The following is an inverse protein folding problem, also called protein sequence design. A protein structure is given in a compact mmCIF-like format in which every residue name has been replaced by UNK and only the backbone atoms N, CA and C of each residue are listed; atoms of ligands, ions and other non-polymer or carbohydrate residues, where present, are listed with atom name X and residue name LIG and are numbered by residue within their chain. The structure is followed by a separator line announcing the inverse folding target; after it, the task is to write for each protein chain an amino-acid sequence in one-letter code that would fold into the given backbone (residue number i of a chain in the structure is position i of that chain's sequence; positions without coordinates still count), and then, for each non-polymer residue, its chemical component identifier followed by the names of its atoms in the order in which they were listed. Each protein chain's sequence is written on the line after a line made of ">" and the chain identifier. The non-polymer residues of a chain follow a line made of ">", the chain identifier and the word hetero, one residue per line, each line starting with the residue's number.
data_IF_207136465866
#
_entry.id   IF_207136465866
#
_cell.length_a   1.000
_cell.length_b   1.000
_cell.length_c   1.000
_cell.angle_alpha   90.00
_cell.angle_beta   90.00
_cell.angle_gamma   90.00
#
_symmetry.space_group_name_H-M   'P 1'
#
loop_
_entity.id
_entity.type
_entity.pdbx_description
1 polymer ?
#
# COMPACT_ATOMS: atom_id res chain seq x y z
N UNK A 1 -12.48 25.08 4.13
CA UNK A 1 -13.08 25.44 5.91
C UNK A 1 -13.16 26.84 5.53
N UNK A 2 -14.42 27.35 6.34
CA UNK A 2 -14.32 28.81 6.76
C UNK A 2 -13.21 29.53 7.25
N UNK A 3 -12.52 30.64 7.28
CA UNK A 3 -11.69 31.05 8.57
C UNK A 3 -12.46 30.94 9.72
N UNK A 4 -11.66 31.47 10.93
CA UNK A 4 -12.54 31.82 11.79
C UNK A 4 -12.36 33.03 12.10
N UNK A 5 -13.31 33.43 12.54
CA UNK A 5 -14.09 34.98 13.11
C UNK A 5 -13.40 35.44 14.34
N UNK A 6 -13.48 36.41 14.13
CA UNK A 6 -12.96 37.22 15.39
C UNK A 6 -13.00 37.12 16.57
N UNK A 7 -14.75 36.88 17.13
CA UNK A 7 -15.27 36.62 18.18
C UNK A 7 -14.61 34.88 18.45
N UNK A 8 -14.57 33.71 17.39
CA UNK A 8 -13.89 32.40 17.83
C UNK A 8 -12.84 32.53 18.06
N UNK A 9 -11.74 33.86 17.61
CA UNK A 9 -10.90 33.52 18.25
C UNK A 9 -10.68 34.12 19.37
N UNK A 10 -11.27 35.19 20.02
CA UNK A 10 -11.26 35.91 21.11
C UNK A 10 -11.91 34.70 22.12
N UNK A 11 -12.84 33.74 22.03
CA UNK A 11 -13.59 32.91 23.02
C UNK A 11 -12.72 31.45 23.23
N UNK A 12 -11.59 31.57 22.02
CA UNK A 12 -10.87 30.61 22.09
C UNK A 12 -9.96 30.77 22.74
N UNK A 13 -9.10 31.96 22.95
CA UNK A 13 -8.11 32.30 23.80
C UNK A 13 -8.28 32.67 25.35
N UNK A 14 -9.85 32.82 25.47
CA UNK A 14 -10.61 32.70 26.73
C UNK A 14 -10.48 31.75 26.79
N UNK A 15 -11.24 30.48 26.89
CA UNK A 15 -11.20 29.24 26.84
C UNK A 15 -12.55 29.08 27.37
N UNK A 16 -13.30 29.77 26.44
CA UNK A 16 -15.27 29.89 27.02
C UNK A 16 -15.76 29.53 25.54
N UNK A 17 -15.26 28.60 24.46
CA UNK A 17 -15.81 27.55 23.76
C UNK A 17 -16.16 26.51 24.12
N UNK A 18 -17.36 26.35 23.63
CA UNK A 18 -18.26 25.22 23.87
C UNK A 18 -17.53 24.17 23.16
N UNK A 19 -17.59 22.90 23.82
CA UNK A 19 -16.95 21.67 23.53
C UNK A 19 -16.77 21.03 22.30
N UNK A 20 -18.25 21.55 21.82
CA UNK A 20 -17.59 21.55 20.15
C UNK A 20 -17.25 22.28 18.77
N UNK A 21 -17.26 24.04 19.62
CA UNK A 21 -16.78 24.67 18.63
C UNK A 21 -15.25 24.76 19.25
N UNK A 22 -15.14 24.27 20.67
CA UNK A 22 -13.76 24.22 20.42
C UNK A 22 -12.98 23.13 19.47
N UNK A 23 -13.31 22.25 19.56
CA UNK A 23 -13.17 20.67 18.69
C UNK A 23 -12.85 21.28 17.70
N UNK A 24 -13.58 22.41 16.73
CA UNK A 24 -14.51 22.18 14.86
C UNK A 24 -12.42 23.48 15.12
N UNK A 25 -12.46 24.79 16.44
CA UNK A 25 -12.02 25.69 16.21
C UNK A 25 -10.25 24.84 16.15
N UNK A 26 -9.99 24.04 16.89
CA UNK A 26 -8.99 23.27 17.43
C UNK A 26 -8.18 22.72 16.14
N UNK A 27 -9.35 22.26 15.38
CA UNK A 27 -8.83 21.18 13.90
C UNK A 27 -8.70 21.71 13.00
N UNK A 28 -9.30 23.29 12.79
CA UNK A 28 -8.92 24.04 11.62
C UNK A 28 -7.50 24.95 12.48
N UNK A 29 -7.45 24.94 13.12
CA UNK A 29 -5.77 25.32 13.46
C UNK A 29 -4.52 24.59 13.51
N UNK A 30 -5.33 23.14 13.84
CA UNK A 30 -4.35 21.77 13.68
C UNK A 30 -3.96 22.05 12.06
N UNK A 31 -5.14 21.93 11.30
CA UNK A 31 -5.04 22.05 10.17
C UNK A 31 -4.32 23.03 9.32
N UNK A 32 -3.53 23.83 9.90
CA UNK A 32 -2.48 24.73 9.28
C UNK A 32 -3.01 25.56 8.40
N UNK A 33 -4.17 26.17 8.86
CA UNK A 33 -4.84 27.48 8.46
C UNK A 33 -3.42 28.96 8.74
N UNK A 34 -2.90 29.38 7.60
CA UNK A 34 -1.42 30.45 8.04
C UNK A 34 -2.32 31.99 8.52
N UNK A 35 -3.42 32.10 8.00
CA UNK A 35 -4.70 33.30 8.77
C UNK A 35 -4.62 33.33 9.81
N UNK A 36 -5.54 32.02 10.35
CA UNK A 36 -6.22 31.96 11.55
C UNK A 36 -5.04 31.37 12.47
N UNK A 37 -4.12 30.89 12.11
CA UNK A 37 -3.03 30.97 13.31
C UNK A 37 -2.11 32.32 13.11
N UNK A 38 -1.47 32.91 12.54
CA UNK A 38 -1.25 34.14 12.28
C UNK A 38 -1.79 35.14 13.77
N UNK A 39 -3.58 34.85 13.46
CA UNK A 39 -4.86 35.64 14.04
C UNK A 39 -4.37 35.08 15.68
N UNK A 40 -4.19 34.26 15.97
CA UNK A 40 -4.62 33.37 17.40
C UNK A 40 -3.06 34.08 18.10
N UNK A 41 -1.59 33.63 17.01
CA UNK A 41 -0.21 34.12 18.05
C UNK A 41 -0.51 35.59 18.15
N UNK A 42 -1.05 36.53 17.51
CA UNK A 42 -0.44 37.83 17.59
C UNK A 42 -1.89 38.12 18.55
N UNK A 43 -2.95 38.02 19.03
CA UNK A 43 -3.60 37.99 20.05
C UNK A 43 -3.33 37.43 21.22
N UNK A 44 -2.35 36.61 21.32
CA UNK A 44 -2.32 35.31 22.69
C UNK A 44 -0.92 36.29 23.19
N UNK A 45 -1.51 37.16 23.84
CA UNK A 45 -0.82 38.21 24.80
C UNK A 45 -0.57 36.95 26.50
N UNK A 46 0.28 35.55 25.94
CA UNK A 46 0.87 34.68 26.66
C UNK A 46 1.27 35.23 27.85
N UNK A 47 1.00 35.42 28.83
CA UNK A 47 1.50 35.65 30.19
C UNK A 47 2.46 34.55 30.51
N UNK A 48 3.77 33.90 30.63
CA UNK A 48 4.18 32.78 30.59
C UNK A 48 3.66 32.04 31.46
N UNK A 49 2.67 30.97 31.85
CA UNK A 49 2.62 29.89 32.58
C UNK A 49 3.42 30.11 33.51
N UNK A 50 3.31 30.34 35.00
CA UNK A 50 4.39 29.69 36.16
C UNK A 50 4.98 28.44 36.48
N UNK A 51 6.21 28.84 36.05
CA UNK A 51 6.83 27.28 35.86
C UNK A 51 6.14 26.53 37.04
N UNK A 52 5.55 26.64 38.19
CA UNK A 52 5.00 25.61 39.16
C UNK A 52 3.56 25.60 38.78
N UNK A 53 2.94 25.99 37.80
CA UNK A 53 1.46 25.63 37.30
C UNK A 53 1.80 24.38 36.33
N UNK A 54 2.93 24.66 35.29
CA UNK A 54 3.49 24.13 34.53
C UNK A 54 3.94 22.62 34.85
N UNK A 55 4.80 22.47 36.18
CA UNK A 55 4.91 21.33 36.47
C UNK A 55 4.07 20.52 37.21
N UNK A 56 2.94 21.32 38.00
CA UNK A 56 1.92 20.15 38.49
C UNK A 56 0.88 19.97 37.14
N UNK A 57 0.91 20.49 36.13
CA UNK A 57 -0.12 19.93 34.82
C UNK A 57 0.88 18.57 34.32
N UNK A 58 2.27 18.37 34.12
CA UNK A 58 2.85 17.94 33.77
C UNK A 58 3.51 16.52 34.78
N UNK A 59 3.37 16.66 35.82
CA UNK A 59 2.83 15.40 36.77
C UNK A 59 1.96 15.27 37.44
N UNK A 60 0.69 15.96 37.08
CA UNK A 60 -0.34 15.29 37.46
C UNK A 60 -1.14 14.33 35.26
N UNK A 61 -0.27 14.95 34.71
CA UNK A 61 -0.35 14.19 33.38
C UNK A 61 0.51 12.69 33.45
N UNK A 62 1.87 12.62 34.45
CA UNK A 62 2.40 11.56 34.54
C UNK A 62 2.11 10.49 35.34
N UNK A 63 0.74 11.16 36.50
CA UNK A 63 0.48 10.46 37.13
C UNK A 63 -0.61 9.94 36.71
N UNK A 64 -1.40 10.31 35.86
CA UNK A 64 -2.28 9.68 34.75
C UNK A 64 -2.04 8.53 34.10
N UNK A 65 -0.87 8.72 33.32
CA UNK A 65 0.03 7.50 32.40
C UNK A 65 0.11 6.55 33.42
N UNK A 66 0.94 6.46 34.80
CA UNK A 66 1.44 5.80 35.76
C UNK A 66 0.34 4.64 36.05
N UNK A 67 -0.99 5.23 36.41
CA UNK A 67 -2.80 4.51 36.59
C UNK A 67 -2.68 3.80 35.04
N UNK A 68 -2.43 3.96 34.16
CA UNK A 68 -2.94 3.87 32.76
C UNK A 68 -2.00 2.42 32.35
N UNK A 69 -0.92 2.79 32.30
CA UNK A 69 0.12 1.76 32.47
C UNK A 69 0.15 0.20 32.64
N UNK A 70 -0.25 -0.25 33.72
CA UNK A 70 -1.29 -1.78 34.39
C UNK A 70 -2.51 -2.06 33.35
N UNK A 71 -3.28 -0.92 33.23
CA UNK A 71 -4.09 -1.47 31.78
C UNK A 71 -3.93 -1.88 30.64
N UNK A 72 -3.19 -0.94 30.02
CA UNK A 72 -1.99 -1.12 28.85
C UNK A 72 -1.46 -2.31 28.87
N UNK A 73 -0.88 -2.43 29.95
CA UNK A 73 -0.09 -3.85 30.15
C UNK A 73 -0.51 -4.81 29.70
N UNK A 74 -1.90 -4.58 30.68
CA UNK A 74 -3.41 -6.19 30.78
C UNK A 74 -4.03 -6.34 29.30
N UNK A 75 -4.16 -5.15 28.92
CA UNK A 75 -4.73 -4.98 27.13
C UNK A 75 -3.64 -5.71 26.49
N UNK A 76 -2.36 -5.51 25.71
CA UNK A 76 -1.55 -5.95 25.33
C UNK A 76 -1.25 -7.56 25.31
N UNK A 77 -1.74 -8.05 27.07
CA UNK A 77 -1.27 -9.50 27.27
C UNK A 77 -2.70 -10.03 26.56
N UNK A 78 -3.66 -9.46 27.06
CA UNK A 78 -5.25 -9.54 26.25
C UNK A 78 -4.99 -9.92 25.03
N UNK A 79 -4.32 -8.77 24.27
CA UNK A 79 -4.63 -8.93 22.80
C UNK A 79 -3.46 -10.41 22.42
N UNK A 80 -2.42 -10.40 22.66
CA UNK A 80 -1.61 -11.01 22.13
C UNK A 80 -1.86 -12.75 22.39
N UNK A 81 -2.62 -13.16 23.82
CA UNK A 81 -4.09 -14.42 24.23
C UNK A 81 -5.04 -14.52 22.76
N UNK A 82 -5.30 -13.25 22.37
CA UNK A 82 -6.68 -13.28 21.52
C UNK A 82 -6.05 -13.62 20.51
N UNK A 83 -4.89 -12.73 19.79
CA UNK A 83 -4.16 -13.79 18.46
C UNK A 83 -3.24 -14.99 18.55
N UNK A 84 -3.05 -15.55 19.64
CA UNK A 84 -2.38 -16.92 19.60
C UNK A 84 -3.80 -18.03 19.49
N UNK A 85 -4.89 -17.65 20.23
CA UNK A 85 -6.32 -18.22 20.51
C UNK A 85 -6.66 -18.18 19.07
N UNK A 86 -6.82 -17.06 18.25
CA UNK A 86 -7.73 -17.44 17.19
C UNK A 86 -6.92 -17.95 16.07
N UNK A 87 -5.36 -18.01 16.39
CA UNK A 87 -4.34 -18.54 14.90
C UNK A 87 -4.14 -19.98 15.67
N UNK A 88 -4.38 -20.21 16.60
CA UNK A 88 -4.80 -21.79 16.41
C UNK A 88 -6.35 -22.70 16.80
N UNK A 89 -7.49 -22.12 17.07
CA UNK A 89 -9.28 -22.41 16.79
C UNK A 89 -9.79 -21.96 15.75
N UNK A 90 -8.75 -20.63 15.24
CA UNK A 90 -10.24 -20.42 14.33
C UNK A 90 -10.88 -19.23 15.27
N UNK A 91 -11.33 -17.84 14.19
CA UNK A 91 -12.49 -17.12 14.63
C UNK A 91 -13.58 -18.23 15.04
N UNK A 92 -13.78 -19.58 14.04
CA UNK A 92 -15.18 -20.10 14.41
C UNK A 92 -15.13 -21.34 15.10
N UNK A 93 -13.67 -21.50 15.79
CA UNK A 93 -13.85 -22.23 16.60
C UNK A 93 -14.22 -22.29 17.82
N UNK A 94 -14.19 -20.61 17.90
CA UNK A 94 -14.50 -19.86 19.14
C UNK A 94 -15.97 -20.27 19.85
N UNK A 95 -15.69 -20.82 21.00
CA UNK A 95 -17.46 -20.68 21.42
C UNK A 95 -18.04 -19.62 21.87
N UNK A 96 -19.53 -19.65 22.06
CA UNK A 96 -20.17 -18.41 21.86
C UNK A 96 -20.20 -17.38 23.29
N UNK A 97 -19.62 -18.41 24.47
CA UNK A 97 -19.33 -17.44 25.58
C UNK A 97 -18.17 -16.54 25.36
N UNK A 98 -17.27 -17.37 24.65
CA UNK A 98 -15.76 -16.80 24.41
C UNK A 98 -16.30 -15.55 23.34
N UNK A 99 -16.90 -16.03 22.07
CA UNK A 99 -17.59 -14.54 21.55
C UNK A 99 -18.13 -13.12 22.01
N UNK A 100 -19.29 -13.49 23.20
CA UNK A 100 -20.35 -13.22 23.85
C UNK A 100 -19.09 -11.96 24.67
N UNK A 101 -17.58 -12.17 25.68
CA UNK A 101 -17.11 -11.45 26.07
C UNK A 101 -16.11 -10.52 24.99
N UNK A 102 -16.67 -10.07 23.99
CA UNK A 102 -16.39 -9.50 22.80
C UNK A 102 -15.90 -7.51 23.68
N UNK A 103 -14.34 -7.11 23.51
CA UNK A 103 -14.11 -6.17 24.33
C UNK A 103 -13.55 -5.43 22.38
N UNK A 104 -13.48 -4.26 22.88
CA UNK A 104 -12.25 -3.73 22.07
C UNK A 104 -11.74 -4.34 21.51
N UNK A 105 -10.26 -4.37 22.14
CA UNK A 105 -9.26 -6.09 22.36
C UNK A 105 -9.98 -7.03 20.87
N UNK A 106 -10.72 -7.64 21.08
CA UNK A 106 -10.69 -9.06 20.23
C UNK A 106 -10.93 -8.09 18.75
N UNK A 107 -11.78 -6.97 18.44
CA UNK A 107 -11.65 -6.33 17.32
C UNK A 107 -10.48 -5.69 16.71
N UNK A 108 -9.40 -5.49 17.71
CA UNK A 108 -8.16 -5.64 17.05
C UNK A 108 -7.78 -6.68 16.78
N UNK A 109 -7.58 -7.44 17.47
CA UNK A 109 -6.64 -8.75 16.75
C UNK A 109 -7.49 -8.98 15.64
N UNK A 110 -8.57 -8.84 15.47
CA UNK A 110 -8.86 -9.43 13.54
C UNK A 110 -8.66 -8.39 12.88
N UNK A 111 -8.56 -7.44 13.51
CA UNK A 111 -7.55 -6.68 12.31
C UNK A 111 -6.60 -6.72 12.25
N UNK A 112 -5.49 -7.12 13.28
CA UNK A 112 -4.25 -7.39 13.12
C UNK A 112 -3.97 -8.31 12.20
N UNK A 113 -5.14 -9.96 12.35
CA UNK A 113 -4.93 -10.99 11.63
C UNK A 113 -5.09 -10.58 10.12
N UNK A 114 -6.38 -9.97 10.12
CA UNK A 114 -6.78 -9.73 8.47
C UNK A 114 -5.28 -9.32 8.14
N UNK A 115 -5.41 -7.76 8.38
CA UNK A 115 -3.81 -7.30 7.91
C UNK A 115 -2.68 -8.22 7.62
N UNK A 116 -2.30 -8.77 8.70
CA UNK A 116 -1.49 -9.86 8.32
C UNK A 116 -1.64 -11.12 7.01
N UNK A 117 -3.00 -11.76 6.86
CA UNK A 117 -2.95 -12.49 5.61
C UNK A 117 -3.04 -11.77 4.16
N UNK A 118 -3.27 -10.14 4.27
CA UNK A 118 -3.21 -9.50 2.74
C UNK A 118 -2.50 -9.71 1.26
N UNK A 119 -1.67 -10.95 2.10
CA UNK A 119 -0.58 -10.91 0.70
C UNK A 119 -0.47 -12.53 0.81
N UNK A 120 -0.91 -13.48 1.96
CA UNK A 120 -0.93 -15.00 1.73
C UNK A 120 -1.95 -15.15 1.20
N UNK A 121 -3.26 -15.25 1.72
CA UNK A 121 -4.40 -15.44 1.99
C UNK A 121 -6.02 -14.31 1.74
N UNK A 122 -6.22 -13.69 0.62
CA UNK A 122 -7.01 -12.39 0.44
C UNK A 122 -8.36 -12.99 1.03
N UNK A 123 -8.66 -14.22 0.70
CA UNK A 123 -10.68 -14.73 1.65
C UNK A 123 -9.56 -14.43 2.85
N UNK A 124 -8.87 -15.23 3.71
CA UNK A 124 -9.03 -15.06 4.92
C UNK A 124 -8.88 -13.62 5.10
N UNK A 125 -8.21 -12.74 4.63
CA UNK A 125 -8.21 -11.87 4.95
C UNK A 125 -9.93 -10.92 5.36
N UNK A 126 -10.18 -11.30 3.93
CA UNK A 126 -11.77 -10.81 3.88
C UNK A 126 -12.84 -11.49 4.95
N UNK A 127 -12.72 -12.72 5.61
CA UNK A 127 -13.36 -13.26 6.61
C UNK A 127 -13.21 -13.18 8.06
N UNK A 128 -11.90 -12.34 8.28
CA UNK A 128 -11.49 -12.06 9.28
C UNK A 128 -11.86 -10.03 9.34
N UNK A 129 -11.74 -9.63 8.17
CA UNK A 129 -12.32 -7.82 8.15
C UNK A 129 -13.82 -8.16 8.49
N UNK A 130 -14.38 -8.56 8.31
CA UNK A 130 -15.97 -9.06 8.17
C UNK A 130 -16.01 -9.66 9.68
N UNK A 131 -15.68 -10.32 9.94
CA UNK A 131 -15.67 -10.81 11.85
C UNK A 131 -15.72 -9.77 12.66
N UNK A 132 -14.54 -8.90 12.41
CA UNK A 132 -14.23 -7.44 12.90
C UNK A 132 -15.27 -6.85 13.11
N UNK A 133 -16.07 -6.56 12.11
CA UNK A 133 -17.27 -5.50 11.68
C UNK A 133 -18.20 -6.13 12.13
N UNK A 134 -18.85 -7.48 12.34
CA UNK A 134 -19.88 -7.83 12.83
C UNK A 134 -19.08 -7.82 14.74
N UNK A 135 -17.88 -8.04 14.79
CA UNK A 135 -17.88 -8.18 16.52
C UNK A 135 -18.18 -6.48 17.21
N UNK A 136 -17.50 -5.46 16.02
CA UNK A 136 -17.90 -4.08 16.80
C UNK A 136 -19.33 -3.83 16.91
N UNK A 137 -20.33 -4.46 15.40
CA UNK A 137 -21.74 -3.88 16.36
C UNK A 137 -22.08 -4.64 16.81
N UNK A 138 -21.86 -6.00 18.13
CA UNK A 138 -22.30 -6.62 18.78
C UNK A 138 -21.47 -6.57 20.24
N UNK A 139 -20.47 -5.03 20.26
CA UNK A 139 -20.26 -5.10 20.92
C UNK A 139 -21.07 -4.00 22.03
N UNK A 140 -20.82 -4.24 23.07
CA UNK A 140 -22.48 -3.00 24.14
C UNK A 140 -21.27 -1.85 24.39
N UNK A 141 -22.13 -0.81 24.39
CA UNK A 141 -21.81 0.30 24.31
C UNK A 141 -20.92 0.89 25.21
N UNK A 142 -19.43 1.95 25.00
CA UNK A 142 -18.34 2.25 25.40
C UNK A 142 -18.47 2.66 26.42
N UNK A 143 -19.38 3.01 27.41
CA UNK A 143 -19.12 3.82 28.70
C UNK A 143 -18.20 3.78 29.61
N UNK A 144 -17.17 2.65 28.92
CA UNK A 144 -15.73 3.18 29.20
C UNK A 144 -14.27 3.92 28.54
N UNK A 145 -15.31 3.83 27.32
CA UNK A 145 -13.90 4.48 26.17
C UNK A 145 -14.30 6.05 25.68
N UNK A 146 -15.82 6.15 25.89
CA UNK A 146 -16.46 7.03 25.61
C UNK A 146 -16.76 6.97 23.54
N UNK A 147 -18.27 7.33 23.33
CA UNK A 147 -18.71 7.59 22.32
C UNK A 147 -17.91 7.69 20.59
N UNK A 148 -17.26 8.71 20.83
CA UNK A 148 -16.26 9.41 19.77
C UNK A 148 -15.22 8.95 19.65
N UNK A 149 -14.40 8.04 20.39
CA UNK A 149 -13.20 6.87 20.57
C UNK A 149 -14.00 5.11 19.67
N UNK A 150 -14.86 5.06 20.43
CA UNK A 150 -16.07 4.14 19.53
C UNK A 150 -16.04 4.09 18.00
N UNK A 151 -16.69 5.58 17.56
CA UNK A 151 -16.94 5.67 16.61
C UNK A 151 -15.75 5.31 15.52
N UNK A 152 -14.60 6.46 16.33
CA UNK A 152 -12.94 5.65 15.38
C UNK A 152 -12.89 4.32 15.10
N UNK A 153 -12.97 3.34 16.55
CA UNK A 153 -12.84 1.87 16.29
C UNK A 153 -14.06 1.56 14.84
N UNK A 154 -15.17 1.86 14.88
CA UNK A 154 -16.04 1.62 14.08
C UNK A 154 -15.68 2.05 12.53
N UNK A 155 -15.24 3.51 12.64
CA UNK A 155 -15.10 4.03 11.21
C UNK A 155 -13.42 2.94 10.63
N UNK A 156 -12.84 3.07 11.97
CA UNK A 156 -11.66 2.08 11.22
C UNK A 156 -11.90 0.28 11.05
N UNK A 157 -12.74 -0.09 11.40
CA UNK A 157 -13.33 -1.57 10.91
C UNK A 157 -13.55 -1.57 9.63
N UNK A 158 -14.84 -0.40 9.33
CA UNK A 158 -15.08 -0.29 7.96
C UNK A 158 -13.77 -0.14 6.92
N UNK A 159 -13.23 0.75 7.00
CA UNK A 159 -11.63 1.53 6.33
C UNK A 159 -11.31 -0.47 6.28
N UNK A 160 -10.60 -1.23 7.08
CA UNK A 160 -10.16 -2.45 7.22
C UNK A 160 -10.77 -3.43 6.25
N UNK A 161 -12.05 -3.47 6.75
CA UNK A 161 -12.90 -3.92 5.51
C UNK A 161 -12.97 -3.61 3.53
N UNK A 162 -13.11 -2.81 3.96
CA UNK A 162 -12.54 -1.78 2.63
C UNK A 162 -11.11 -1.91 1.70
N UNK A 163 -10.20 -2.51 2.71
CA UNK A 163 -9.24 -2.69 2.35
C UNK A 163 -8.97 -4.52 1.78
N UNK A 164 -10.05 -5.18 3.01
CA UNK A 164 -10.33 -6.54 2.22
C UNK A 164 -11.19 -6.86 0.92
N UNK A 165 -12.09 -6.06 0.64
CA UNK A 165 -12.59 -6.11 -0.46
C UNK A 165 -12.06 -6.01 -1.31
N UNK A 166 -10.74 -4.44 -1.43
CA UNK A 166 -10.12 -4.00 -2.85
C UNK A 166 -9.05 -5.33 -2.70
N UNK A 167 -8.66 -6.01 -2.10
CA UNK A 167 -7.53 -6.69 -2.06
C UNK A 167 -8.23 -8.21 -2.92
N UNK A 168 -9.47 -8.60 -2.35
CA UNK A 168 -10.54 -9.58 -3.54
C UNK A 168 -11.15 -8.81 -4.46
N UNK A 169 -10.42 -7.90 -5.06
CA UNK A 169 -11.82 -7.17 -6.06
C UNK A 169 -12.55 -6.53 -6.40
N UNK A 170 -13.36 -6.63 -4.82
CA UNK A 170 -14.56 -6.15 -4.66
C UNK A 170 -14.77 -4.70 -4.52
N UNK A 171 -14.46 -4.21 -5.67
CA UNK A 171 -14.01 -2.38 -5.91
C UNK A 171 -15.42 -2.10 -5.13
N UNK A 172 -16.92 -2.08 -5.63
CA UNK A 172 -17.97 -1.62 -4.73
C UNK A 172 -18.26 -1.76 -3.70
N UNK A 173 -18.30 -2.90 -3.37
CA UNK A 173 -18.21 -3.09 -1.99
C UNK A 173 -16.86 -2.57 -0.93
N UNK A 174 -15.20 -2.37 -1.74
CA UNK A 174 -14.38 -1.36 -1.26
C UNK A 174 -14.64 0.09 -1.11
N UNK A 175 -15.62 0.66 -1.98
CA UNK A 175 -16.23 2.23 -2.04
C UNK A 175 -16.66 2.53 -0.91
N UNK A 176 -18.44 1.48 -0.75
CA UNK A 176 -19.44 1.86 -0.05
C UNK A 176 -18.14 1.85 1.20
N UNK A 177 -17.43 0.72 1.95
CA UNK A 177 -17.42 0.00 2.80
C UNK A 177 -16.44 1.89 3.42
N UNK A 178 -15.72 2.61 2.41
CA UNK A 178 -15.01 3.14 3.15
C UNK A 178 -15.66 4.78 3.12
N UNK A 179 -16.96 4.96 2.17
CA UNK A 179 -17.54 6.15 2.54
C UNK A 179 -18.20 5.88 3.79
N UNK A 180 -18.73 5.01 4.27
CA UNK A 180 -19.43 4.01 5.63
C UNK A 180 -18.44 4.54 6.90
N UNK A 181 -16.61 4.13 6.53
CA UNK A 181 -15.64 4.46 7.21
C UNK A 181 -15.95 6.14 7.32
N UNK A 182 -15.76 6.65 6.38
CA UNK A 182 -15.67 8.21 6.46
C UNK A 182 -17.09 9.17 7.80
N UNK A 183 -18.25 8.80 7.24
CA UNK A 183 -19.62 9.03 7.67
C UNK A 183 -18.87 8.85 9.35
N UNK A 184 -18.52 7.85 9.66
CA UNK A 184 -18.35 7.20 11.28
C UNK A 184 -17.29 8.19 11.65
N UNK A 185 -16.38 8.27 11.09
CA UNK A 185 -14.98 9.21 11.68
C UNK A 185 -15.33 10.88 11.34
N UNK A 186 -16.31 11.55 10.94
CA UNK A 186 -16.99 12.78 10.87
C UNK A 186 -17.45 12.59 12.51
N UNK A 187 -18.19 11.70 13.18
CA UNK A 187 -18.67 11.94 14.27
C UNK A 187 -17.69 11.50 15.42
N UNK A 188 -16.29 11.43 14.94
CA UNK A 188 -15.35 10.36 15.87
C UNK A 188 -14.57 11.88 16.79
N UNK A 189 -13.50 10.89 16.90
CA UNK A 189 -12.75 12.28 17.67
C UNK A 189 -12.07 13.34 16.50
N UNK A 190 -11.86 12.78 15.19
CA UNK A 190 -11.22 13.72 14.36
C UNK A 190 -9.44 13.55 14.41
N UNK A 191 -9.24 11.91 14.54
CA UNK A 191 -8.22 11.52 14.46
C UNK A 191 -7.60 11.50 12.92
N UNK A 192 -6.34 12.72 12.76
CA UNK A 192 -5.70 12.91 11.55
C UNK A 192 -5.43 11.23 11.18
N UNK A 193 -4.32 10.29 11.72
CA UNK A 193 -3.89 9.45 11.26
C UNK A 193 -5.23 8.33 10.92
N UNK A 194 -6.10 8.24 11.15
CA UNK A 194 -7.58 7.84 10.90
C UNK A 194 -7.90 8.29 9.33
N UNK A 195 -8.04 9.56 9.48
CA UNK A 195 -8.39 10.54 8.09
C UNK A 195 -7.17 10.16 7.15
N UNK A 196 -6.05 10.07 7.36
CA UNK A 196 -5.20 9.72 6.82
C UNK A 196 -5.03 7.75 5.74
N UNK A 197 -5.30 7.46 7.24
CA UNK A 197 -5.67 5.69 6.94
C UNK A 197 -6.46 5.57 5.70
N UNK A 198 -7.94 6.29 5.76
CA UNK A 198 -8.93 6.05 4.68
C UNK A 198 -8.09 6.55 3.35
N UNK A 199 -7.45 7.91 3.35
CA UNK A 199 -6.95 8.02 2.39
C UNK A 199 -5.61 7.19 1.55
N UNK A 200 -4.78 6.39 2.40
CA UNK A 200 -3.86 5.79 2.14
C UNK A 200 -4.93 4.41 1.54
N UNK A 201 -5.98 3.25 1.84
CA UNK A 201 -6.54 2.71 1.26
C UNK A 201 -7.08 3.39 -0.26
N UNK A 202 -8.15 4.23 -0.10
CA UNK A 202 -8.60 4.79 -1.29
C UNK A 202 -7.41 5.01 -2.57
N UNK A 203 -6.20 5.80 -1.93
CA UNK A 203 -5.15 5.52 -2.93
C UNK A 203 -4.72 4.63 -3.58
N UNK A 204 -5.03 3.36 -2.65
CA UNK A 204 -4.56 1.76 -3.02
C UNK A 204 -5.98 1.28 -4.01
N UNK A 205 -7.08 1.36 -3.22
CA UNK A 205 -8.29 0.86 -4.70
C UNK A 205 -8.44 1.89 -5.82
N UNK A 206 -7.85 2.86 -5.88
CA UNK A 206 -8.15 3.93 -7.15
C UNK A 206 -6.73 3.54 -8.12
N UNK A 207 -5.79 3.17 -7.50
CA UNK A 207 -4.67 2.37 -8.18
C UNK A 207 -4.85 0.69 -9.16
N UNK A 208 -5.90 -0.06 -8.17
CA UNK A 208 -6.25 -1.08 -8.63
C UNK A 208 -7.25 -0.96 -9.50
N UNK A 209 -8.03 0.16 -9.52
CA UNK A 209 -9.31 0.17 -10.73
C UNK A 209 -8.08 1.24 -11.59
N UNK A 210 -7.09 0.98 -11.77
CA UNK A 210 -6.15 2.05 -12.78
C UNK A 210 -6.30 3.54 -12.98
N UNK A 211 -7.40 4.25 -12.19
CA UNK A 211 -6.98 5.49 -11.32
C UNK A 211 -6.14 6.22 -11.52
N UNK A 212 -4.82 5.78 -11.89
CA UNK A 212 -3.42 6.62 -11.34
C UNK A 212 -2.97 7.93 -10.88
N UNK A 213 -3.90 8.89 -11.79
CA UNK A 213 -3.58 10.16 -11.15
C UNK A 213 -4.50 10.75 -10.22
N UNK A 214 -5.90 9.69 -9.59
CA UNK A 214 -6.15 10.13 -8.54
C UNK A 214 -5.77 9.83 -7.54
N UNK A 215 -5.15 8.41 -7.86
CA UNK A 215 -4.27 7.96 -6.35
C UNK A 215 -3.26 8.88 -5.93
N UNK A 216 -2.46 9.44 -7.47
CA UNK A 216 -1.36 9.97 -7.34
C UNK A 216 -1.89 11.35 -6.63
N UNK A 217 -2.66 12.11 -6.66
CA UNK A 217 -3.58 13.15 -5.91
C UNK A 217 -3.67 12.67 -4.65
N UNK A 218 -4.35 11.70 -3.85
CA UNK A 218 -4.08 11.08 -2.57
C UNK A 218 -2.95 11.29 -1.84
N UNK A 219 -2.10 10.39 -2.92
CA UNK A 219 -0.65 10.20 -2.20
C UNK A 219 0.36 11.54 -2.27
N UNK A 220 0.04 12.60 -2.73
CA UNK A 220 0.08 13.52 -2.33
C UNK A 220 -0.58 14.71 -1.13
N UNK A 221 -1.47 14.23 -1.22
CA UNK A 221 -2.10 15.10 0.16
C UNK A 221 -1.83 14.09 1.72
N UNK A 222 -1.26 12.69 1.11
CA UNK A 222 -0.90 12.06 2.48
C UNK A 222 0.23 11.87 2.90
N UNK A 223 1.48 12.23 1.90
CA UNK A 223 2.52 13.34 1.83
C UNK A 223 2.48 14.38 2.71
N UNK A 224 1.93 15.30 2.59
CA UNK A 224 2.02 16.22 3.07
C UNK A 224 1.19 16.55 4.76
N UNK A 225 -0.13 15.46 4.66
CA UNK A 225 -0.20 15.17 6.02
C UNK A 225 0.88 14.58 7.07
N UNK A 226 2.09 13.61 6.26
CA UNK A 226 2.40 12.78 7.47
C UNK A 226 3.56 13.84 7.65
N UNK A 227 4.14 14.71 6.65
CA UNK A 227 5.30 15.57 6.57
C UNK A 227 4.80 16.56 8.32
N UNK A 228 3.30 17.23 7.72
CA UNK A 228 3.03 18.36 9.18
C UNK A 228 2.65 17.20 10.33
N UNK A 229 2.74 16.07 10.31
CA UNK A 229 2.43 15.57 11.42
C UNK A 229 4.09 14.48 12.43
N UNK A 230 5.13 15.17 11.53
CA UNK A 230 6.31 14.10 11.66
C UNK A 230 6.32 12.68 11.65
N UNK A 231 5.89 12.07 10.44
CA UNK A 231 5.58 10.36 10.18
C UNK A 231 6.25 10.28 9.18
N UNK A 232 7.58 10.95 8.91
CA UNK A 232 8.66 10.60 8.16
C UNK A 232 8.88 9.52 6.98
N UNK A 233 8.47 8.38 7.69
CA UNK A 233 8.58 7.23 7.71
C UNK A 233 7.41 6.74 6.70
N UNK A 234 6.40 7.34 6.92
CA UNK A 234 4.82 7.04 6.20
C UNK A 234 4.89 7.89 5.56
N UNK A 235 5.41 9.14 5.14
CA UNK A 235 5.31 10.25 4.09
C UNK A 235 6.57 9.30 2.92
N UNK A 236 7.59 8.67 3.34
CA UNK A 236 8.53 8.28 2.62
C UNK A 236 7.48 6.84 1.74
N UNK A 237 6.50 6.19 2.58
CA UNK A 237 5.88 5.37 1.86
C UNK A 237 4.65 5.89 1.03
N UNK A 238 4.74 6.90 1.31
CA UNK A 238 3.69 7.50 0.18
C UNK A 238 4.07 7.85 -0.91
N UNK A 239 5.44 8.23 -1.03
CA UNK A 239 6.04 8.73 -1.92
C UNK A 239 6.90 7.32 -3.07
N UNK A 240 6.97 5.89 -2.33
CA UNK A 240 7.28 5.16 -2.59
C UNK A 240 6.32 4.79 -4.07
N UNK A 241 4.80 4.55 -3.15
CA UNK A 241 3.64 4.18 -3.86
C UNK A 241 3.61 5.07 -5.05
N UNK A 242 3.65 6.22 -5.05
CA UNK A 242 3.54 7.49 -6.29
C UNK A 242 4.25 6.78 -6.88
N UNK A 243 5.41 6.68 -6.84
CA UNK A 243 6.72 6.66 -7.63
C UNK A 243 6.45 5.38 -8.29
N UNK A 244 6.03 4.04 -8.02
CA UNK A 244 5.37 3.07 -8.38
C UNK A 244 4.39 3.29 -9.47
N UNK A 245 3.46 4.31 -9.29
CA UNK A 245 2.02 4.51 -10.58
C UNK A 245 2.50 5.50 -11.21
N UNK A 246 3.73 6.53 -11.13
CA UNK A 246 4.22 7.19 -12.25
C UNK A 246 5.15 6.36 -12.46
N UNK A 247 5.64 5.29 -13.01
CA UNK A 247 6.35 4.41 -13.48
C UNK A 247 5.43 3.51 -13.90
N UNK A 248 4.28 3.31 -13.69
CA UNK A 248 3.07 2.62 -14.47
C UNK A 248 2.14 3.89 -15.65
N UNK A 249 2.39 5.00 -15.63
CA UNK A 249 2.11 5.88 -16.43
C UNK A 249 3.30 6.84 -17.12
N UNK A 250 4.68 5.80 -17.48
CA UNK A 250 5.67 5.93 -17.95
C UNK A 250 6.27 7.32 -17.92
N UNK A 251 5.78 8.24 -16.57
CA UNK A 251 6.32 9.20 -16.56
C UNK A 251 7.58 9.43 -15.45
N UNK A 252 8.98 8.96 -15.97
CA UNK A 252 9.87 8.26 -15.81
C UNK A 252 10.44 9.12 -14.91
N UNK A 253 10.67 10.10 -15.04
CA UNK A 253 11.34 11.68 -14.41
C UNK A 253 10.89 11.68 -13.10
N UNK A 254 9.63 12.37 -13.07
CA UNK A 254 8.86 12.34 -11.90
C UNK A 254 9.15 11.10 -10.97
N UNK A 255 8.85 9.75 -11.59
CA UNK A 255 8.69 8.50 -10.76
C UNK A 255 10.16 8.47 -9.90
N UNK A 256 11.60 9.10 -10.55
CA UNK A 256 12.11 8.34 -10.40
C UNK A 256 12.59 10.10 -9.42
N UNK A 257 12.36 10.98 -9.73
CA UNK A 257 12.08 12.07 -8.21
C UNK A 257 11.65 12.03 -6.88
N UNK A 258 10.48 10.94 -7.21
CA UNK A 258 9.23 10.71 -6.07
C UNK A 258 10.20 9.47 -5.40
N UNK A 259 11.14 8.54 -5.52
CA UNK A 259 11.51 7.39 -4.91
C UNK A 259 12.45 7.79 -4.43
N UNK A 260 13.02 8.47 -5.38
CA UNK A 260 14.76 9.31 -4.42
C UNK A 260 14.22 9.90 -3.33
N UNK A 261 13.60 10.70 -3.22
CA UNK A 261 12.85 11.44 -2.20
C UNK A 261 12.34 10.18 -1.00
N UNK A 262 11.94 9.70 -1.43
CA UNK A 262 11.19 8.77 -0.50
C UNK A 262 12.69 8.09 0.44
N UNK A 263 13.47 7.58 -0.30
CA UNK A 263 14.94 6.82 0.51
C UNK A 263 15.25 7.87 1.60
N UNK A 264 15.39 9.49 1.53
CA UNK A 264 15.43 10.34 2.55
C UNK A 264 14.73 10.43 3.71
N UNK A 265 13.42 9.50 3.62
CA UNK A 265 12.43 9.37 4.51
C UNK A 265 11.88 8.15 5.20
N UNK A 266 12.53 6.93 4.50
CA UNK A 266 11.92 5.58 4.75
C UNK A 266 12.99 5.32 5.84
N UNK A 267 12.57 4.75 7.09
CA UNK A 267 13.41 4.14 7.95
C UNK A 267 13.43 2.70 7.18
N UNK A 268 15.21 2.23 6.90
CA UNK A 268 15.38 1.27 6.56
C UNK A 268 15.30 0.14 7.49
N UNK A 269 15.46 0.58 8.64
CA UNK A 269 15.49 -0.64 10.19
C UNK A 269 14.41 -0.71 10.56
N UNK A 270 13.22 0.03 10.19
CA UNK A 270 11.64 -0.26 10.55
C UNK A 270 11.23 -0.95 9.64
N UNK A 271 11.30 -0.81 8.34
CA UNK A 271 10.56 -1.48 6.89
C UNK A 271 11.66 -1.56 6.38
N UNK A 272 12.07 -2.61 6.30
CA UNK A 272 13.67 -2.91 4.63
C UNK A 272 12.55 -3.94 3.96
N UNK A 273 11.43 -4.54 4.04
CA UNK A 273 11.40 -4.78 3.04
C UNK A 273 10.68 -3.47 2.01
N UNK A 274 10.00 -2.09 2.68
CA UNK A 274 9.59 -1.14 1.83
C UNK A 274 10.91 -0.48 1.36
N UNK A 275 12.07 -0.38 1.78
CA UNK A 275 13.03 -0.26 1.21
C UNK A 275 14.02 -1.25 0.36
N UNK A 276 13.85 -2.11 0.00
CA UNK A 276 13.60 -3.17 -0.94
C UNK A 276 13.04 -2.82 -1.98
N UNK A 277 11.75 -2.77 -2.04
CA UNK A 277 10.61 -2.34 -2.88
C UNK A 277 10.86 -0.87 -3.44
N UNK A 278 11.07 -0.52 -3.01
CA UNK A 278 11.39 1.61 -3.49
C UNK A 278 12.66 0.99 -3.95
N UNK A 279 14.13 0.07 -4.03
CA UNK A 279 15.11 0.41 -4.59
C UNK A 279 14.94 -0.83 -5.96
N UNK A 280 13.97 -1.37 -5.66
CA UNK A 280 13.75 -2.60 -7.29
C UNK A 280 12.77 -1.47 -8.32
N UNK A 281 11.79 -0.55 -7.44
CA UNK A 281 11.02 -0.18 -8.26
C UNK A 281 11.63 1.35 -8.86
N UNK A 282 12.93 1.81 -8.49
CA UNK A 282 14.02 2.75 -8.87
C UNK A 282 14.53 2.21 -9.67
N UNK A 283 15.27 0.70 -9.44
CA UNK A 283 15.89 0.18 -11.00
C UNK A 283 14.95 -0.17 -11.69
N UNK A 284 13.83 -0.83 -11.74
CA UNK A 284 12.78 -0.70 -13.07
C UNK A 284 12.47 0.32 -13.78
N UNK A 285 12.46 1.27 -13.26
CA UNK A 285 11.92 2.73 -13.51
C UNK A 285 13.04 3.64 -14.38
N UNK A 286 14.70 3.26 -14.01
CA UNK A 286 15.63 3.33 -14.47
C UNK A 286 15.88 2.79 -15.91
N UNK A 287 15.55 1.36 -15.84
CA UNK A 287 15.93 0.51 -16.97
C UNK A 287 14.88 1.01 -18.20
N UNK A 288 13.33 1.53 -17.71
CA UNK A 288 12.11 1.74 -18.46
C UNK A 288 12.53 3.24 -19.12
N UNK A 289 13.22 4.38 -18.11
CA UNK A 289 13.81 5.10 -18.86
C UNK A 289 15.12 5.15 -19.81
N UNK A 290 16.10 4.27 -19.58
CA UNK A 290 16.92 3.77 -20.40
C UNK A 290 18.35 4.39 -19.52
N UNK A 291 18.45 4.77 -18.45
CA UNK A 291 19.51 4.51 -17.80
C UNK A 291 20.25 3.90 -17.10
N UNK A 292 20.52 3.06 -17.69
CA UNK A 292 21.61 1.44 -17.87
C UNK A 292 22.30 1.52 -16.91
N UNK A 293 23.34 2.69 -17.25
CA UNK A 293 24.11 2.93 -16.56
C UNK A 293 24.16 2.90 -15.17
N UNK A 294 23.26 3.93 -14.58
CA UNK A 294 22.78 4.22 -13.39
C UNK A 294 22.20 3.06 -12.68
N UNK A 295 21.64 2.54 -13.42
CA UNK A 295 20.63 1.41 -12.95
C UNK A 295 21.78 0.16 -12.47
N UNK A 296 22.92 -0.01 -13.51
CA UNK A 296 24.01 -1.27 -12.93
C UNK A 296 24.90 -0.72 -11.61
N UNK A 297 25.03 0.73 -11.43
CA UNK A 297 25.54 1.45 -10.20
C UNK A 297 24.61 0.97 -8.85
N UNK A 298 23.71 0.95 -9.81
CA UNK A 298 22.54 0.78 -8.30
C UNK A 298 22.02 -0.23 -7.86
N UNK A 299 22.22 -1.71 -8.67
CA UNK A 299 22.13 -2.92 -9.08
C UNK A 299 23.40 -3.79 -8.15
N UNK A 300 24.83 -2.84 -8.08
CA UNK A 300 25.34 -3.42 -7.69
C UNK A 300 25.57 -2.66 -6.23
N UNK A 301 25.40 -1.71 -5.77
CA UNK A 301 25.07 -1.11 -4.77
C UNK A 301 24.36 -1.94 -3.76
N UNK A 302 22.98 -2.10 -4.29
CA UNK A 302 22.27 -2.62 -3.24
C UNK A 302 22.29 -4.20 -2.82
N UNK A 303 21.87 -4.78 -1.95
CA UNK A 303 21.93 -5.99 -1.27
C UNK A 303 20.19 -6.69 -1.19
N UNK A 304 19.68 -6.36 -2.71
CA UNK A 304 18.67 -6.81 -3.37
C UNK A 304 17.95 -7.99 -3.01
N UNK A 305 19.64 -8.89 -3.61
CA UNK A 305 19.94 -10.52 -3.46
C UNK A 305 19.82 -11.11 -3.12
N UNK A 306 20.47 -10.38 -1.37
CA UNK A 306 20.80 -11.51 -0.44
C UNK A 306 18.76 -11.03 0.47
N UNK A 307 18.28 -10.28 0.22
CA UNK A 307 16.92 -9.58 0.71
C UNK A 307 15.98 -10.70 0.20
N UNK A 308 15.85 -10.65 -1.25
CA UNK A 308 15.14 -11.51 -1.86
C UNK A 308 15.61 -13.14 -2.19
N UNK A 309 16.82 -13.34 -1.21
CA UNK A 309 17.01 -14.78 -0.97
C UNK A 309 15.98 -16.08 -0.36
N UNK A 310 15.36 -15.51 0.30
CA UNK A 310 13.64 -16.54 0.57
C UNK A 310 12.08 -15.77 0.26
N UNK A 311 12.78 -15.47 -1.17
CA UNK A 311 11.25 -15.07 -1.79
C UNK A 311 12.01 -15.21 -3.48
N UNK A 312 11.91 -16.39 -4.03
CA UNK A 312 11.81 -16.67 -5.64
C UNK A 312 11.28 -15.74 -6.36
N UNK A 313 9.91 -15.02 -6.61
CA UNK A 313 9.28 -14.75 -7.32
C UNK A 313 10.07 -13.35 -7.68
N UNK A 314 10.56 -12.60 -6.17
CA UNK A 314 11.16 -10.94 -6.46
C UNK A 314 12.26 -11.21 -6.38
N UNK A 315 12.93 -12.44 -6.63
CA UNK A 315 14.62 -12.50 -7.22
C UNK A 315 14.35 -12.98 -8.80
N UNK A 316 13.28 -13.73 -9.31
CA UNK A 316 12.95 -13.82 -10.61
C UNK A 316 12.86 -12.31 -11.37
N UNK A 317 12.11 -11.93 -10.50
CA UNK A 317 11.75 -9.94 -10.96
C UNK A 317 13.55 -9.32 -10.99
N UNK A 318 13.84 -9.43 -10.10
CA UNK A 318 15.14 -8.54 -9.92
C UNK A 318 16.57 -9.50 -11.52
N UNK A 319 15.92 -11.03 -11.52
CA UNK A 319 16.98 -11.08 -12.43
C UNK A 319 16.80 -10.53 -13.61
N UNK A 320 15.17 -10.63 -14.15
CA UNK A 320 14.37 -9.64 -15.25
C UNK A 320 15.09 -7.90 -15.25
N UNK A 321 15.18 -7.63 -14.26
CA UNK A 321 15.63 -6.11 -14.18
C UNK A 321 17.36 -6.25 -15.07
N UNK A 322 17.84 -7.20 -14.37
CA UNK A 322 19.05 -7.56 -14.60
C UNK A 322 19.47 -7.36 -16.52
N UNK A 323 17.91 -8.38 -16.53
CA UNK A 323 18.91 -8.87 -18.05
C UNK A 323 18.27 -7.70 -18.46
N UNK A 324 17.66 -7.09 -18.88
CA UNK A 324 17.29 -5.53 -19.19
C UNK A 324 18.21 -4.94 -19.39
N UNK A 325 19.17 -4.66 -18.41
CA UNK A 325 20.07 -3.55 -17.88
C UNK A 325 21.67 -3.95 -19.13
N UNK A 326 21.61 -5.66 -19.05
CA UNK A 326 22.63 -6.46 -20.04
C UNK A 326 22.45 -5.91 -21.14
N UNK A 327 21.00 -5.96 -21.60
CA UNK A 327 20.63 -5.76 -23.05
C UNK A 327 20.45 -4.15 -23.46
N UNK A 328 20.72 -3.72 -22.59
CA UNK A 328 20.99 -1.46 -22.52
C UNK A 328 22.56 -1.49 -22.73
N UNK A 329 23.14 -3.00 -22.45
CA UNK A 329 24.80 -2.39 -22.28
C UNK A 329 25.23 -3.26 -23.61
N UNK A 330 24.57 -3.54 -24.40
CA UNK A 330 25.11 -4.87 -25.54
C UNK A 330 25.54 -5.98 -25.13
N UNK A 331 25.53 -6.17 -23.82
CA UNK A 331 25.85 -7.75 -23.41
C UNK A 331 24.38 -9.15 -23.51
N UNK A 332 24.45 -8.76 -24.99
CA UNK A 332 23.52 -9.98 -26.05
C UNK A 332 23.00 -11.20 -25.43
N UNK A 333 24.76 -11.67 -25.21
CA UNK A 333 25.06 -13.65 -24.71
C UNK A 333 24.36 -13.56 -23.48
N UNK A 334 25.13 -12.64 -22.78
CA UNK A 334 24.46 -13.01 -21.02
C UNK A 334 23.20 -12.68 -20.73
N UNK A 335 22.42 -11.57 -21.48
CA UNK A 335 20.91 -11.59 -21.33
C UNK A 335 20.20 -12.04 -21.85
N UNK A 336 20.87 -13.23 -22.95
CA UNK A 336 19.84 -14.22 -23.39
C UNK A 336 19.94 -15.35 -22.45
N UNK A 337 20.88 -15.41 -21.82
CA UNK A 337 21.13 -16.66 -20.84
C UNK A 337 20.40 -16.44 -19.14
N UNK A 338 20.41 -15.43 -18.99
CA UNK A 338 19.85 -14.73 -17.89
C UNK A 338 17.63 -14.84 -18.03
N UNK A 339 17.86 -14.13 -19.16
CA UNK A 339 15.59 -14.33 -19.42
C UNK A 339 15.51 -15.86 -19.74
N UNK A 340 16.20 -16.29 -20.27
CA UNK A 340 15.88 -17.97 -20.67
C UNK A 340 16.10 -18.38 -19.47
N UNK A 341 16.62 -18.33 -18.15
CA UNK A 341 16.62 -18.63 -16.85
C UNK A 341 15.40 -18.07 -16.30
N UNK A 342 15.16 -16.98 -16.49
CA UNK A 342 14.42 -16.19 -15.77
C UNK A 342 12.51 -16.69 -16.11
N UNK A 343 12.76 -16.81 -17.36
CA UNK A 343 11.42 -17.55 -18.26
C UNK A 343 11.39 -18.74 -17.38
N UNK A 344 12.59 -19.59 -17.42
CA UNK A 344 11.86 -20.73 -16.83
C UNK A 344 11.62 -20.93 -15.45
N UNK A 345 12.23 -19.90 -14.71
CA UNK A 345 12.03 -19.88 -13.23
C UNK A 345 10.46 -19.50 -13.05
N UNK A 346 9.60 -18.97 -13.50
CA UNK A 346 8.28 -18.29 -13.74
C UNK A 346 7.76 -19.65 -14.29
N UNK A 347 7.70 -20.33 -15.23
CA UNK A 347 7.09 -21.38 -15.31
C UNK A 347 7.42 -22.69 -14.50
N UNK A 348 8.08 -22.78 -13.71
CA UNK A 348 8.06 -23.65 -12.52
C UNK A 348 7.04 -23.45 -12.00
N UNK A 349 7.00 -21.70 -11.36
CA UNK A 349 6.24 -21.49 -10.53
C UNK A 349 4.57 -21.37 -10.80
N UNK A 350 4.34 -21.82 -12.20
CA UNK A 350 2.91 -21.93 -12.46
C UNK A 350 2.44 -20.13 -13.11
N UNK A 351 3.55 -19.50 -13.53
CA UNK A 351 3.39 -18.15 -13.79
C UNK A 351 3.58 -17.93 -15.67
N UNK A 352 2.41 -18.90 -16.20
CA UNK A 352 2.44 -18.70 -17.85
C UNK A 352 2.85 -17.48 -18.16
N UNK A 353 2.01 -16.54 -17.98
CA UNK A 353 1.34 -15.15 -18.06
C UNK A 353 3.00 -14.42 -18.32
N UNK A 354 3.47 -14.14 -16.82
CA UNK A 354 4.97 -13.93 -16.77
C UNK A 354 5.82 -14.15 -17.47
N UNK A 355 5.64 -15.92 -17.43
CA UNK A 355 7.13 -16.10 -18.61
C UNK A 355 6.47 -16.09 -20.15
N UNK A 356 5.61 -15.92 -20.42
CA UNK A 356 5.09 -14.86 -21.66
C UNK A 356 5.76 -14.05 -22.21
N UNK A 357 5.39 -12.66 -20.89
CA UNK A 357 5.99 -11.32 -21.46
C UNK A 357 7.66 -11.26 -21.75
N UNK A 358 8.44 -12.07 -19.98
CA UNK A 358 9.62 -12.31 -20.50
C UNK A 358 9.94 -12.65 -22.03
N UNK A 359 9.47 -13.71 -22.00
CA UNK A 359 9.41 -15.06 -23.61
C UNK A 359 9.64 -13.48 -24.67
N UNK A 360 8.44 -12.60 -24.66
CA UNK A 360 8.76 -11.83 -25.43
C UNK A 360 9.53 -10.50 -25.83
N UNK A 361 10.39 -10.39 -24.18
CA UNK A 361 11.51 -9.48 -24.43
C UNK A 361 12.74 -10.39 -24.95
N UNK A 362 13.06 -11.90 -24.43
CA UNK A 362 13.94 -12.72 -25.57
C UNK A 362 13.83 -12.84 -26.77
N UNK A 363 12.77 -12.78 -27.22
CA UNK A 363 12.53 -12.84 -28.66
C UNK A 363 12.18 -11.58 -29.41
N UNK A 364 12.44 -10.40 -28.93
CA UNK A 364 12.74 -9.03 -29.20
C UNK A 364 14.74 -9.46 -29.19
N UNK A 365 15.42 -9.96 -28.86
CA UNK A 365 16.66 -9.79 -28.52
C UNK A 365 17.00 -10.88 -29.35
N UNK A 366 16.26 -11.91 -29.51
CA UNK A 366 16.79 -13.10 -30.58
C UNK A 366 16.67 -12.14 -31.75
N UNK A 367 15.43 -11.56 -32.30
CA UNK A 367 15.40 -11.60 -33.46
C UNK A 367 16.43 -10.11 -33.90
N UNK A 368 16.97 -9.19 -32.74
CA UNK A 368 17.81 -8.32 -33.25
C UNK A 368 18.96 -8.54 -33.34
N UNK A 369 19.32 -10.14 -33.11
CA UNK A 369 20.66 -11.05 -33.38
C UNK A 369 20.04 -11.54 -34.47
N UNK A 370 19.07 -11.60 -35.54
CA UNK A 370 18.78 -12.48 -36.62
C UNK A 370 18.65 -13.85 -36.42
N UNK A 371 17.95 -14.39 -35.04
CA UNK A 371 17.92 -15.80 -34.74
C UNK A 371 16.69 -16.10 -35.18
N UNK A 372 16.44 -16.74 -35.19
CA UNK A 372 14.88 -17.06 -35.31
C UNK A 372 13.91 -17.66 -34.43
N UNK A 373 12.67 -17.27 -34.07
CA UNK A 373 11.80 -17.09 -32.79
C UNK A 373 10.18 -17.88 -32.92
N UNK A 374 10.42 -18.91 -34.45
CA UNK A 374 9.21 -19.33 -34.37
C UNK A 374 8.99 -20.53 -33.02
N UNK A 375 10.14 -21.12 -32.56
CA UNK A 375 10.13 -22.04 -32.02
C UNK A 375 9.56 -21.46 -30.33
N UNK A 376 9.93 -20.58 -30.34
CA UNK A 376 10.02 -20.22 -28.97
C UNK A 376 8.15 -19.00 -29.00
N UNK A 377 8.11 -18.09 -30.28
CA UNK A 377 6.90 -18.07 -29.93
C UNK A 377 5.32 -19.09 -29.79
N UNK A 378 5.61 -20.61 -30.60
CA UNK A 378 4.69 -21.39 -30.31
C UNK A 378 4.74 -22.20 -28.78
N UNK A 379 5.65 -21.87 -28.04
CA UNK A 379 6.11 -22.43 -26.91
C UNK A 379 5.31 -21.50 -25.78
N UNK A 380 5.21 -19.92 -26.05
CA UNK A 380 5.00 -19.18 -25.31
C UNK A 380 3.15 -19.26 -25.27
N UNK A 381 2.66 -19.72 -27.04
CA UNK A 381 1.48 -19.40 -26.88
C UNK A 381 0.71 -21.21 -26.49
N UNK A 382 1.44 -22.20 -26.45
CA UNK A 382 1.37 -23.77 -25.70
C UNK A 382 1.07 -23.00 -24.30
N UNK A 383 2.15 -22.66 -23.87
CA UNK A 383 2.22 -22.38 -21.81
C UNK A 383 1.01 -21.70 -21.25
N UNK A 384 0.32 -20.58 -22.00
CA UNK A 384 -0.22 -19.69 -21.87
C UNK A 384 -2.22 -20.74 -21.76
N UNK A 385 -2.21 -21.05 -23.24
CA UNK A 385 -3.34 -22.47 -23.03
C UNK A 385 -3.16 -23.22 -22.40
N UNK A 386 -2.02 -24.05 -21.71
CA UNK A 386 -2.11 -25.11 -21.08
C UNK A 386 -2.50 -24.53 -19.36
N UNK A 387 -2.16 -23.16 -18.73
CA UNK A 387 -2.32 -22.67 -17.48
C UNK A 387 -4.10 -21.60 -17.61
N UNK A 388 -4.75 -21.90 -18.70
CA UNK A 388 -5.98 -21.01 -19.27
C UNK A 388 -6.09 -19.72 -18.74
N UNK A 389 -4.91 -18.67 -19.33
CA UNK A 389 -4.89 -17.42 -19.26
C UNK A 389 -5.49 -17.41 -19.58
N UNK A 390 -5.46 -15.47 -19.48
CA UNK A 390 -6.92 -14.49 -19.88
C UNK A 390 -6.70 -14.80 -21.33
N UNK A 391 -8.21 -14.76 -21.86
CA UNK A 391 -8.75 -14.83 -23.69
C UNK A 391 -7.76 -14.22 -24.41
N UNK A 392 -7.79 -12.93 -24.05
CA UNK A 392 -6.91 -11.66 -24.61
C UNK A 392 -6.02 -11.53 -24.83
N UNK A 393 -5.13 -12.48 -23.67
CA UNK A 393 -4.22 -12.45 -23.51
C UNK A 393 -3.20 -13.61 -24.60
N UNK A 394 -3.95 -14.88 -24.48
CA UNK A 394 -4.07 -16.04 -25.60
C UNK A 394 -3.98 -15.17 -27.23
N UNK A 395 -5.52 -14.33 -27.37
CA UNK A 395 -5.46 -14.37 -28.89
C UNK A 395 -4.51 -14.03 -29.06
N UNK A 396 -3.72 -11.99 -28.40
CA UNK A 396 -2.63 -11.90 -28.71
C UNK A 396 -1.05 -12.35 -29.19
N UNK A 397 -0.82 -13.66 -28.52
CA UNK A 397 0.13 -14.80 -28.62
C UNK A 397 -0.47 -16.08 -30.01
N UNK A 398 -1.73 -16.18 -29.99
CA UNK A 398 -2.28 -16.56 -31.61
C UNK A 398 -1.83 -15.85 -32.82
N UNK A 399 -2.05 -14.85 -32.73
CA UNK A 399 -1.57 -13.31 -33.50
C UNK A 399 -0.03 -13.38 -33.89
N UNK A 400 0.34 -13.20 -32.75
CA UNK A 400 1.83 -13.35 -32.98
C UNK A 400 2.51 -14.99 -32.90
N UNK A 401 2.21 -15.77 -32.92
CA UNK A 401 2.50 -17.27 -33.41
C UNK A 401 2.80 -17.21 -35.04
N UNK A 402 1.13 -17.11 -35.08
CA UNK A 402 1.10 -16.67 -37.06
C UNK A 402 1.82 -15.56 -37.57
N UNK A 403 2.17 -15.05 -37.09
CA UNK A 403 3.31 -13.64 -38.15
C UNK A 403 4.24 -14.31 -37.77
N UNK A 404 4.67 -14.86 -36.37
CA UNK A 404 6.31 -15.55 -36.86
C UNK A 404 6.50 -16.84 -37.64
N UNK A 405 5.33 -17.68 -37.88
CA UNK A 405 5.06 -18.81 -38.59
C UNK A 405 5.44 -18.37 -40.31
N UNK A 406 5.08 -17.11 -40.45
CA UNK A 406 4.83 -16.51 -41.77
C UNK A 406 6.21 -15.53 -41.90
N UNK A 407 7.06 -15.44 -40.88
CA UNK A 407 8.28 -14.68 -40.82
C UNK A 407 7.76 -13.07 -41.30
N UNK A 408 6.47 -12.85 -40.86
CA UNK A 408 6.07 -11.48 -40.75
C UNK A 408 6.80 -10.71 -39.29
N UNK A 409 7.03 -11.22 -38.26
CA UNK A 409 6.88 -10.42 -36.89
C UNK A 409 8.22 -10.03 -37.04
N UNK A 410 7.95 -8.67 -37.02
CA UNK A 410 9.83 -7.68 -37.21
C UNK A 410 9.11 -7.53 -35.50
N UNK A 411 10.71 -6.66 -34.73
CA UNK A 411 10.99 -6.72 -33.50
C UNK A 411 9.57 -5.61 -32.83
N UNK A 412 9.54 -4.65 -33.84
CA UNK A 412 8.35 -3.74 -33.61
C UNK A 412 7.38 -4.18 -33.34
N UNK A 413 6.60 -5.52 -33.87
CA UNK A 413 5.17 -6.47 -33.29
C UNK A 413 5.54 -7.08 -32.24
N UNK A 414 6.68 -7.57 -31.85
CA UNK A 414 7.31 -8.45 -30.84
C UNK A 414 7.06 -7.09 -29.84
N UNK A 415 7.65 -5.89 -29.82
CA UNK A 415 7.39 -5.12 -28.66
C UNK A 415 5.90 -4.50 -28.66
N UNK A 416 5.00 -4.46 -29.61
CA UNK A 416 3.47 -4.21 -29.71
C UNK A 416 2.89 -5.26 -28.68
N UNK A 417 3.31 -6.45 -29.60
CA UNK A 417 2.25 -7.94 -28.51
C UNK A 417 2.69 -8.07 -26.94
N UNK A 418 4.12 -7.61 -26.88
CA UNK A 418 4.70 -7.55 -24.97
C UNK A 418 3.95 -6.58 -24.17
N UNK A 419 3.77 -5.05 -24.94
CA UNK A 419 3.51 -3.80 -24.38
C UNK A 419 1.73 -3.98 -23.84
N UNK A 420 1.39 -4.72 -24.89
CA UNK A 420 0.16 -5.25 -24.98
C UNK A 420 -0.47 -5.83 -23.78
N UNK A 421 0.60 -7.21 -23.76
CA UNK A 421 0.04 -8.27 -22.97
C UNK A 421 0.77 -7.49 -20.73
N UNK A 422 1.71 -6.64 -20.97
CA UNK A 422 2.35 -5.94 -20.04
C UNK A 422 0.85 -4.77 -19.32
N UNK A 423 0.08 -4.75 -19.95
CA UNK A 423 -1.61 -3.92 -19.45
C UNK A 423 -2.11 -4.75 -18.67
N UNK A 424 -2.12 -6.10 -18.88
CA UNK A 424 -2.62 -7.12 -18.11
C UNK A 424 -2.11 -7.79 -17.10
N UNK A 425 -0.68 -7.01 -16.85
CA UNK A 425 0.65 -8.31 -15.73
C UNK A 425 -0.19 -7.82 -13.99
N UNK A 426 -1.01 -6.84 -14.02
CA UNK A 426 -1.49 -6.53 -12.46
C UNK A 426 -2.56 -7.04 -12.42
N UNK A 427 -3.52 -7.64 -13.28
CA UNK A 427 -4.07 -8.53 -12.65
C UNK A 427 -4.24 -9.76 -12.45
N UNK A 428 -4.87 -10.20 -10.76
CA UNK A 428 -4.09 -11.20 -10.44
C UNK A 428 -4.90 -12.24 -11.44
N UNK A 429 -4.27 -13.89 -11.35
CA UNK A 429 -4.75 -14.52 -12.13
C UNK A 429 -5.86 -15.37 -11.74
N UNK A 430 -6.99 -15.38 -12.29
CA UNK A 430 -8.30 -14.97 -12.21
C UNK A 430 -8.56 -16.84 -11.26
N UNK A 431 -9.06 -16.20 -10.35
CA UNK A 431 -9.23 -17.42 -9.13
C UNK A 431 -10.30 -18.22 -9.66
N UNK A 432 -10.42 -19.79 -10.27
CA UNK A 432 -10.88 -20.53 -11.01
C UNK A 432 -11.92 -20.15 -9.75
N UNK A 433 -12.61 -20.03 -9.97
CA UNK A 433 -14.53 -19.64 -9.42
C UNK A 433 -14.78 -21.34 -9.79
N UNK A 434 -14.50 -22.16 -8.74
CA UNK A 434 -14.87 -23.34 -8.17
C UNK A 434 -15.47 -23.99 -6.78
#
# INVERSE_FOLDING_TARGET
>A
MACLSDLEVTAFLAGELAAGDLKRVSRHLLAGCPDCQGRVTAAATVEPVPDKVYDACIDRARRKVRRLEPRLQRDKERLANGVAMVRERGWIGLTWPERSSFRMVHVEVLLQLSFAERYRKPGEMLRLASSARFAVEKTDHPARYGEPLFLDLRARVWAELANACRVNELFEEAEEALEKARSLAEQGTGDPMLAARFDDIEASLRKDQRRLDEANRLLDRLYRTYMRMGERHLAGRALVKKGINLGLLDRHVEAIGSLRKAFALVDAKRDPQLMAAATHALLKTLVDSQSYAEAGKLLLASDLRRKFAGDPLNLLRLRWVEAKILIGRERFADAEIVLSEVRAGFLEHKLAYVAAVVGLDLAELLQRQYKDVRALAADLLARCEEQAVDPEAINALVIYEMLCSKRLASVEVTRTVRDYLEQFQDKPNGAATG
#
